data_IF_841036980166
#
_entry.id   IF_841036980166
#
_cell.length_a   1.000
_cell.length_b   1.000
_cell.length_c   1.000
_cell.angle_alpha   90.00
_cell.angle_beta   90.00
_cell.angle_gamma   90.00
#
_symmetry.space_group_name_H-M   'P 1'
#
loop_
_entity.id
_entity.type
_entity.pdbx_description
1 polymer ?
#
# COMPACT_ATOMS: atom_id res chain seq x y z
N UNK A 1 -24.14 12.22 -9.05
CA UNK A 1 -24.10 10.79 -8.74
C UNK A 1 -25.36 10.61 -7.49
N UNK A 2 -26.30 10.32 -7.95
CA UNK A 2 -27.89 10.44 -6.85
C UNK A 2 -27.11 9.54 -5.67
N UNK A 3 -27.52 10.54 -4.33
CA UNK A 3 -27.28 9.64 -3.23
C UNK A 3 -28.18 8.34 -3.08
N UNK A 4 -27.61 7.11 -3.21
CA UNK A 4 -27.92 6.15 -2.71
C UNK A 4 -27.95 5.85 -0.82
N UNK A 5 -29.12 6.44 -0.58
CA UNK A 5 -29.25 6.27 0.93
C UNK A 5 -29.43 4.79 0.98
N UNK A 6 -28.31 3.83 1.98
CA UNK A 6 -28.88 2.78 2.18
C UNK A 6 -30.20 2.79 3.38
N UNK A 7 -31.22 2.35 3.12
CA UNK A 7 -32.28 2.50 3.62
C UNK A 7 -31.83 1.39 5.25
N UNK A 8 -31.28 2.08 6.31
CA UNK A 8 -31.29 0.95 7.49
C UNK A 8 -32.57 0.48 8.08
N UNK A 9 -34.07 0.82 7.39
CA UNK A 9 -34.76 0.27 8.21
C UNK A 9 -35.76 -0.74 7.43
N UNK A 10 -35.61 -1.75 6.47
CA UNK A 10 -36.16 -3.19 6.05
C UNK A 10 -35.08 -4.48 6.08
N UNK A 11 -34.85 -4.33 7.45
CA UNK A 11 -34.26 -6.01 7.83
C UNK A 11 -35.62 -6.69 7.58
N UNK A 12 -36.28 -7.10 6.44
CA UNK A 12 -36.98 -8.25 6.62
C UNK A 12 -36.33 -9.77 6.45
N UNK A 13 -36.52 -10.65 7.16
CA UNK A 13 -36.16 -11.88 6.75
C UNK A 13 -36.72 -12.83 5.62
N UNK A 14 -35.51 -13.05 4.71
CA UNK A 14 -36.64 -13.51 3.45
C UNK A 14 -35.47 -14.51 3.37
N UNK A 15 -35.87 -15.82 3.86
CA UNK A 15 -35.44 -17.36 3.48
C UNK A 15 -35.92 -17.83 2.15
N UNK A 16 -37.26 -17.31 1.93
CA UNK A 16 -37.87 -17.99 0.91
C UNK A 16 -37.68 -17.90 -0.85
N UNK A 17 -36.66 -17.06 -1.27
CA UNK A 17 -36.18 -16.84 -2.84
C UNK A 17 -35.00 -16.81 -3.22
N UNK A 18 -34.18 -17.62 -3.14
CA UNK A 18 -33.20 -17.97 -3.53
C UNK A 18 -33.12 -18.36 -5.18
N UNK A 19 -34.47 -19.48 -5.04
CA UNK A 19 -35.39 -19.88 -6.33
C UNK A 19 -35.22 -19.19 -7.39
N UNK A 20 -35.70 -17.79 -7.40
CA UNK A 20 -36.07 -16.94 -8.47
C UNK A 20 -34.62 -16.11 -8.56
N UNK A 21 -33.49 -15.92 -8.23
CA UNK A 21 -32.66 -14.93 -8.19
C UNK A 21 -31.30 -16.23 -9.31
N UNK A 22 -31.61 -15.41 -10.63
CA UNK A 22 -30.33 -15.99 -11.55
C UNK A 22 -29.06 -16.29 -11.09
N UNK A 23 -28.73 -15.34 -10.56
CA UNK A 23 -27.05 -15.11 -9.81
C UNK A 23 -26.92 -14.55 -8.63
N UNK A 24 -26.14 -15.25 -7.86
CA UNK A 24 -26.40 -14.85 -6.12
C UNK A 24 -24.76 -14.48 -5.94
N UNK A 25 -24.07 -13.94 -5.36
CA UNK A 25 -22.91 -13.85 -4.64
C UNK A 25 -22.99 -13.77 -3.01
N UNK A 26 -22.14 -14.66 -2.60
CA UNK A 26 -22.23 -14.61 -0.91
C UNK A 26 -21.37 -14.81 -0.20
N UNK A 27 -21.00 -14.02 0.74
CA UNK A 27 -19.44 -13.87 1.24
C UNK A 27 -19.48 -13.21 3.26
N UNK A 28 -18.74 -13.27 3.66
CA UNK A 28 -18.39 -12.68 4.78
C UNK A 28 -18.09 -11.55 4.53
N UNK A 29 -18.10 -10.12 5.43
CA UNK A 29 -17.43 -9.54 6.22
C UNK A 29 -17.85 -8.85 7.12
N UNK A 30 -16.12 -8.20 7.74
CA UNK A 30 -15.97 -8.00 8.88
C UNK A 30 -16.83 -6.11 8.85
N UNK A 31 -16.53 -6.01 8.08
CA UNK A 31 -17.30 -4.24 8.24
C UNK A 31 -18.43 -4.36 6.45
N UNK A 32 -19.58 -4.70 6.59
CA UNK A 32 -20.26 -4.54 4.94
C UNK A 32 -19.96 -3.50 4.69
N UNK A 33 -19.88 -2.54 5.02
CA UNK A 33 -19.82 -0.82 4.56
C UNK A 33 -18.50 -1.03 3.32
N UNK A 34 -17.54 -1.34 4.30
CA UNK A 34 -16.53 -1.59 3.43
C UNK A 34 -16.13 -2.58 2.31
N UNK A 35 -16.43 -3.71 2.60
CA UNK A 35 -16.91 -4.96 1.41
C UNK A 35 -18.17 -4.30 0.30
N UNK A 36 -19.08 -3.63 0.85
CA UNK A 36 -19.97 -2.82 0.04
C UNK A 36 -19.43 -1.83 -0.92
N UNK A 37 -18.39 -1.19 -0.70
CA UNK A 37 -17.44 -0.15 -1.02
C UNK A 37 -16.29 -0.96 -1.92
N UNK A 38 -16.04 -2.11 -2.04
CA UNK A 38 -14.80 -2.95 -2.69
C UNK A 38 -16.12 -3.12 -4.17
N UNK A 39 -17.39 -3.62 -3.41
CA UNK A 39 -17.95 -3.92 -5.07
C UNK A 39 -18.65 -2.98 -5.73
N UNK A 40 -18.51 -1.81 -4.69
CA UNK A 40 -18.83 -0.59 -5.80
C UNK A 40 -17.35 -0.03 -6.77
N UNK A 41 -16.41 -0.32 -6.25
CA UNK A 41 -15.14 0.52 -6.69
C UNK A 41 -14.66 -0.42 -7.95
N UNK A 42 -15.01 -0.39 -9.04
CA UNK A 42 -13.98 -1.42 -10.53
C UNK A 42 -12.48 -1.40 -9.64
N UNK A 43 -11.96 -1.12 -8.94
CA UNK A 43 -10.80 -1.84 -9.14
C UNK A 43 -10.68 -2.94 -7.91
N UNK A 44 -11.22 -3.09 -6.73
CA UNK A 44 -10.89 -3.94 -5.92
C UNK A 44 -11.82 -5.60 -5.94
N UNK A 45 -12.86 -5.46 -7.35
CA UNK A 45 -12.97 -6.42 -8.23
C UNK A 45 -11.91 -7.23 -9.14
N UNK A 46 -11.06 -6.08 -9.38
CA UNK A 46 -9.67 -7.14 -10.30
C UNK A 46 -9.22 -7.76 -9.55
N UNK A 47 -9.10 -7.77 -8.47
CA UNK A 47 -8.15 -8.73 -7.50
C UNK A 47 -8.71 -10.05 -6.94
N UNK A 48 -10.33 -10.22 -7.24
CA UNK A 48 -11.24 -11.46 -7.04
C UNK A 48 -12.01 -11.77 -8.07
N UNK A 49 -11.43 -12.52 -9.25
CA UNK A 49 -11.90 -13.12 -10.41
C UNK A 49 -13.74 -13.84 -10.35
N UNK A 50 -13.92 -14.18 -9.49
CA UNK A 50 -15.40 -14.64 -9.16
C UNK A 50 -16.43 -13.42 -9.07
N UNK A 51 -16.37 -12.06 -8.75
CA UNK A 51 -16.65 -10.84 -8.52
C UNK A 51 -17.16 -10.42 -9.92
N UNK A 52 -16.50 -10.72 -10.60
CA UNK A 52 -16.44 -9.92 -12.54
C UNK A 52 -17.54 -10.38 -13.31
N UNK A 53 -18.52 -11.47 -12.78
CA UNK A 53 -20.13 -11.52 -13.06
C UNK A 53 -21.11 -10.55 -12.96
N UNK A 54 -20.60 -9.81 -12.04
CA UNK A 54 -21.67 -9.07 -11.67
C UNK A 54 -21.28 -7.40 -12.48
N UNK A 55 -19.49 -7.14 -12.62
CA UNK A 55 -19.62 -5.78 -12.93
C UNK A 55 -19.01 -5.49 -14.20
N UNK A 56 -19.54 -4.84 -15.01
CA UNK A 56 -18.80 -4.43 -16.59
C UNK A 56 -18.10 -3.62 -16.27
N UNK A 57 -17.48 -3.36 -17.69
CA UNK A 57 -16.73 -1.82 -17.54
C UNK A 57 -17.26 -0.65 -16.64
N UNK A 58 -18.80 -0.43 -16.79
CA UNK A 58 -18.88 0.36 -16.42
C UNK A 58 -19.09 0.68 -14.57
N UNK A 59 -19.05 -0.10 -13.73
CA UNK A 59 -19.29 -0.67 -12.48
C UNK A 59 -20.15 -0.54 -12.29
N UNK A 60 -21.04 -1.92 -11.44
CA UNK A 60 -22.52 -1.72 -10.59
C UNK A 60 -23.87 -2.60 -12.15
N UNK A 61 -23.56 -2.21 -13.14
CA UNK A 61 -24.94 -2.60 -13.90
C UNK A 61 -25.67 -3.86 -13.61
N UNK A 62 -24.64 -4.69 -13.03
CA UNK A 62 -25.62 -6.03 -13.17
C UNK A 62 -25.99 -6.15 -11.53
N UNK A 63 -25.29 -5.43 -10.43
CA UNK A 63 -26.25 -5.79 -9.55
C UNK A 63 -27.82 -5.15 -8.82
N UNK A 64 -28.77 -5.91 -9.51
CA UNK A 64 -29.69 -5.57 -8.92
C UNK A 64 -30.54 -5.28 -7.40
N UNK A 65 -29.73 -6.17 -6.23
CA UNK A 65 -30.07 -5.90 -4.88
C UNK A 65 -29.02 -6.12 -4.55
N UNK A 66 -28.40 -5.52 -3.24
CA UNK A 66 -27.96 -5.65 -1.97
C UNK A 66 -28.46 -6.13 -0.70
N UNK A 67 -28.39 -7.40 -0.32
CA UNK A 67 -28.88 -7.83 1.26
C UNK A 67 -27.68 -7.98 1.98
N UNK A 68 -27.93 -7.59 3.43
CA UNK A 68 -27.39 -7.73 4.69
C UNK A 68 -28.10 -8.99 5.46
N UNK A 69 -27.45 -10.04 5.14
CA UNK A 69 -27.88 -11.28 6.08
C UNK A 69 -27.09 -11.11 8.01
N UNK A 70 -27.94 -10.59 8.74
CA UNK A 70 -27.24 -10.71 10.18
C UNK A 70 -28.41 -11.82 10.78
N UNK A 71 -27.37 -12.45 11.27
CA UNK A 71 -27.96 -13.52 12.39
C UNK A 71 -28.28 -13.12 13.39
N UNK A 72 -29.65 -13.39 14.14
CA UNK A 72 -30.06 -12.57 15.51
C UNK A 72 -29.22 -12.97 16.61
N UNK A 73 -28.61 -14.21 16.31
CA UNK A 73 -28.06 -15.10 17.65
C UNK A 73 -26.55 -15.48 17.26
N UNK A 74 -26.24 -14.68 16.44
CA UNK A 74 -24.35 -15.31 16.22
C UNK A 74 -23.62 -14.32 16.91
N UNK A 75 -22.65 -14.55 17.63
CA UNK A 75 -21.07 -13.61 18.00
C UNK A 75 -20.68 -12.97 16.93
N UNK A 76 -21.02 -12.42 15.73
CA UNK A 76 -20.20 -11.89 15.11
C UNK A 76 -19.04 -11.60 14.65
N UNK A 77 -18.32 -11.39 15.98
CA UNK A 77 -17.16 -11.48 15.90
C UNK A 77 -16.33 -12.28 15.69
N UNK A 78 -16.67 -13.87 15.92
CA UNK A 78 -16.29 -15.20 15.64
C UNK A 78 -16.20 -15.34 14.01
N UNK A 79 -14.74 -15.51 13.22
CA UNK A 79 -14.75 -16.00 11.85
C UNK A 79 -15.02 -17.21 11.59
N UNK A 80 -14.77 -18.23 12.65
CA UNK A 80 -15.32 -19.83 12.76
C UNK A 80 -17.49 -19.56 12.15
N UNK A 81 -17.96 -19.06 13.29
CA UNK A 81 -19.23 -18.61 13.14
C UNK A 81 -19.59 -18.35 11.16
N UNK A 82 -19.27 -16.97 10.94
CA UNK A 82 -19.05 -16.34 9.64
C UNK A 82 -19.16 -17.14 8.98
N UNK A 83 -17.65 -17.93 8.71
CA UNK A 83 -17.72 -19.21 7.42
C UNK A 83 -18.78 -20.80 7.71
N UNK A 84 -19.03 -20.76 8.81
CA UNK A 84 -20.05 -21.92 8.77
C UNK A 84 -21.13 -21.29 7.94
N UNK A 85 -21.52 -20.05 9.02
CA UNK A 85 -22.85 -19.54 7.87
C UNK A 85 -22.80 -18.82 6.42
N UNK A 86 -21.89 -18.84 5.61
CA UNK A 86 -21.40 -18.62 4.79
C UNK A 86 -21.64 -19.67 4.01
N UNK A 87 -21.11 -21.05 4.23
CA UNK A 87 -21.13 -22.03 3.75
C UNK A 87 -22.68 -22.58 3.54
N UNK A 88 -23.40 -22.25 4.81
CA UNK A 88 -25.04 -22.52 4.63
C UNK A 88 -25.55 -21.92 3.88
N UNK A 89 -25.17 -20.82 3.76
CA UNK A 89 -26.21 -20.26 2.57
C UNK A 89 -25.40 -19.93 1.29
N UNK A 90 -24.34 -20.82 1.18
CA UNK A 90 -24.15 -20.97 -0.57
C UNK A 90 -24.30 -22.46 -0.62
N UNK A 91 -24.92 -23.43 0.12
CA UNK A 91 -25.52 -24.54 -0.17
C UNK A 91 -26.75 -24.64 -0.16
N UNK A 92 -27.60 -23.74 0.47
CA UNK A 92 -29.03 -23.40 0.13
C UNK A 92 -29.36 -22.39 -1.21
N UNK A 93 -28.31 -21.38 -1.62
CA UNK A 93 -28.46 -21.21 -2.72
C UNK A 93 -28.05 -21.51 -4.21
N UNK A 94 -27.22 -23.14 -3.63
CA UNK A 94 -27.43 -23.88 -4.97
C UNK A 94 -26.47 -23.35 -6.49
N UNK A 95 -26.94 -24.06 -7.13
CA UNK A 95 -26.46 -23.71 -8.50
C UNK A 95 -26.47 -21.90 -8.59
N UNK A 96 -27.63 -21.65 -8.05
CA UNK A 96 -27.33 -19.72 -8.84
C UNK A 96 -26.06 -19.56 -7.94
N UNK A 97 -25.80 -20.09 -6.64
CA UNK A 97 -24.71 -19.25 -6.34
C UNK A 97 -22.85 -19.22 -6.72
N UNK A 98 -22.84 -18.42 -7.08
CA UNK A 98 -21.09 -17.92 -7.83
C UNK A 98 -19.86 -18.90 -7.19
N UNK A 99 -20.20 -18.71 -5.98
CA UNK A 99 -18.74 -19.02 -5.09
C UNK A 99 -18.57 -20.46 -5.20
N UNK A 100 -19.75 -21.84 -5.07
CA UNK A 100 -19.08 -22.54 -5.97
C UNK A 100 -18.58 -22.92 -6.72
N UNK A 101 -17.36 -23.58 -6.95
CA UNK A 101 -16.04 -23.84 -7.76
C UNK A 101 -16.74 -24.75 -9.03
N UNK A 102 -17.86 -25.23 -8.85
CA UNK A 102 -18.44 -26.22 -10.07
C UNK A 102 -19.88 -25.41 -10.54
N UNK A 103 -20.13 -23.89 -10.12
CA UNK A 103 -21.36 -23.13 -10.54
C UNK A 103 -20.72 -22.82 -12.43
N UNK A 104 -21.28 -22.69 -13.35
CA UNK A 104 -21.09 -22.84 -14.79
C UNK A 104 -20.41 -21.05 -14.49
N UNK A 105 -20.92 -20.08 -13.48
CA UNK A 105 -20.71 -18.97 -13.61
C UNK A 105 -19.31 -19.03 -13.10
N UNK A 106 -18.51 -19.74 -12.46
CA UNK A 106 -17.41 -19.80 -11.77
C UNK A 106 -15.91 -20.00 -12.82
N UNK A 107 -16.46 -19.99 -14.03
CA UNK A 107 -15.30 -19.64 -15.00
C UNK A 107 -14.04 -18.90 -14.32
N UNK A 108 -13.06 -19.33 -13.82
CA UNK A 108 -11.50 -18.93 -13.51
C UNK A 108 -11.58 -17.98 -14.84
N UNK A 109 -11.35 -16.63 -14.44
CA UNK A 109 -10.75 -16.14 -15.85
C UNK A 109 -9.39 -16.36 -16.55
N UNK A 110 -9.45 -17.06 -17.22
CA UNK A 110 -7.86 -17.96 -17.58
C UNK A 110 -7.04 -16.01 -18.54
N UNK A 111 -6.33 -15.66 -17.63
CA UNK A 111 -5.96 -14.31 -18.41
C UNK A 111 -4.84 -14.65 -19.27
N UNK A 112 -4.57 -16.46 -20.04
CA UNK A 112 -3.94 -16.38 -20.51
C UNK A 112 -4.60 -16.45 -22.06
N UNK A 113 -5.96 -16.36 -22.09
CA UNK A 113 -6.58 -16.68 -23.34
C UNK A 113 -6.92 -15.64 -24.10
N UNK A 114 -6.30 -14.46 -23.55
CA UNK A 114 -6.61 -13.45 -24.66
C UNK A 114 -5.48 -13.17 -25.56
N UNK A 115 -5.94 -12.84 -26.97
CA UNK A 115 -5.18 -12.47 -27.78
C UNK A 115 -4.11 -11.56 -27.58
N UNK A 116 -3.93 -10.61 -26.77
CA UNK A 116 -2.80 -9.76 -26.18
C UNK A 116 -2.18 -10.05 -24.82
N UNK A 117 -2.32 -11.15 -24.81
CA UNK A 117 -1.62 -11.37 -23.23
C UNK A 117 -0.52 -12.38 -23.41
N UNK A 118 0.82 -11.07 -23.91
CA UNK A 118 2.10 -11.68 -23.59
C UNK A 118 2.71 -12.87 -21.89
N UNK A 119 3.18 -13.36 -22.67
CA UNK A 119 3.95 -14.53 -21.12
C UNK A 119 5.19 -13.68 -20.72
N UNK A 120 5.23 -13.13 -19.61
CA UNK A 120 6.44 -12.36 -18.58
C UNK A 120 7.12 -14.27 -18.84
N UNK A 121 8.61 -14.00 -19.13
CA UNK A 121 10.12 -14.70 -18.89
C UNK A 121 10.51 -14.38 -17.56
N UNK A 122 10.75 -14.69 -16.92
CA UNK A 122 11.78 -14.51 -15.65
C UNK A 122 13.24 -15.97 -16.06
N UNK A 123 14.09 -15.16 -16.26
CA UNK A 123 15.29 -15.68 -16.22
C UNK A 123 16.38 -15.45 -15.53
N UNK A 124 17.09 -16.58 -14.88
CA UNK A 124 17.89 -15.89 -13.25
C UNK A 124 19.31 -15.40 -13.96
N UNK A 125 19.98 -14.66 -13.60
CA UNK A 125 21.07 -13.86 -13.66
C UNK A 125 22.31 -14.94 -13.65
N UNK A 126 22.98 -15.07 -14.23
CA UNK A 126 24.38 -16.16 -14.14
C UNK A 126 25.59 -15.48 -13.73
N UNK A 127 25.77 -13.91 -14.47
CA UNK A 127 26.42 -13.34 -14.18
C UNK A 127 26.74 -11.84 -12.79
N UNK A 128 28.15 -10.92 -12.95
CA UNK A 128 27.65 -9.80 -12.35
C UNK A 128 26.82 -8.65 -13.12
N UNK A 129 25.84 -8.05 -12.34
CA UNK A 129 25.40 -6.79 -13.20
C UNK A 129 25.91 -5.69 -13.32
N UNK A 130 27.61 -5.42 -12.85
CA UNK A 130 28.30 -4.84 -13.43
C UNK A 130 28.82 -4.96 -15.62
N UNK A 131 28.88 -6.16 -15.17
CA UNK A 131 28.77 -6.62 -16.91
C UNK A 131 27.67 -6.40 -17.72
N UNK A 132 26.64 -6.19 -17.06
CA UNK A 132 25.21 -5.97 -18.14
C UNK A 132 24.90 -4.58 -19.01
N UNK A 133 25.52 -5.05 -20.35
CA UNK A 133 25.61 -4.39 -21.18
C UNK A 133 24.44 -4.63 -22.32
N UNK A 134 23.72 -3.78 -22.17
CA UNK A 134 22.47 -3.67 -23.40
C UNK A 134 23.02 -3.03 -24.45
N UNK A 135 22.37 -3.76 -25.86
CA UNK A 135 23.12 -3.46 -26.82
C UNK A 135 22.87 -2.08 -27.39
N UNK A 136 21.71 -1.63 -26.59
CA UNK A 136 21.29 -0.10 -26.88
C UNK A 136 21.84 1.18 -26.56
N UNK A 137 22.45 0.76 -24.96
CA UNK A 137 22.46 1.84 -24.15
C UNK A 137 23.58 1.98 -23.53
N UNK A 138 24.62 2.74 -23.12
CA UNK A 138 25.86 2.69 -22.14
C UNK A 138 24.62 3.25 -20.66
N UNK A 139 24.21 2.65 -20.22
CA UNK A 139 23.16 2.64 -19.12
C UNK A 139 24.33 2.43 -17.65
N UNK A 140 24.19 3.59 -17.01
CA UNK A 140 24.89 3.05 -15.61
C UNK A 140 24.59 1.81 -14.88
N UNK A 141 25.78 1.20 -14.57
CA UNK A 141 25.94 0.04 -14.24
C UNK A 141 24.81 -0.03 -12.74
N UNK A 142 24.39 -1.74 -12.92
CA UNK A 142 23.64 -1.35 -11.78
C UNK A 142 24.93 -1.73 -10.13
N UNK A 143 25.12 -1.30 -9.41
CA UNK A 143 26.25 -1.70 -7.94
C UNK A 143 25.31 -2.67 -7.24
N UNK A 144 24.39 -3.91 -7.96
CA UNK A 144 23.96 -4.89 -7.17
C UNK A 144 24.58 -6.26 -6.77
N UNK A 145 25.06 -6.54 -5.75
CA UNK A 145 25.81 -8.32 -6.02
C UNK A 145 24.90 -8.94 -6.93
N UNK A 146 25.29 -10.21 -7.71
CA UNK A 146 24.64 -11.50 -7.82
C UNK A 146 24.75 -12.18 -7.14
N UNK A 147 23.99 -12.60 -6.07
CA UNK A 147 23.29 -13.64 -4.67
C UNK A 147 22.99 -14.75 -5.38
N UNK A 148 23.09 -16.23 -5.17
CA UNK A 148 22.84 -17.29 -5.65
C UNK A 148 21.61 -17.68 -4.92
N UNK A 149 20.89 -17.78 -5.74
CA UNK A 149 19.25 -17.96 -4.84
C UNK A 149 19.06 -18.93 -4.15
N UNK A 150 18.91 -18.64 -2.40
CA UNK A 150 18.34 -20.10 -1.72
C UNK A 150 17.33 -20.21 -1.43
N UNK A 151 16.08 -21.14 -1.33
CA UNK A 151 14.52 -21.40 -1.90
C UNK A 151 14.24 -21.19 -0.68
N UNK A 152 14.89 -21.25 0.67
CA UNK A 152 14.16 -20.59 1.94
C UNK A 152 14.62 -19.30 2.93
N UNK A 153 15.31 -18.64 2.29
CA UNK A 153 15.77 -17.14 2.22
C UNK A 153 14.93 -16.27 2.14
N UNK A 154 14.23 -15.28 3.21
CA UNK A 154 13.91 -13.88 2.88
C UNK A 154 14.86 -13.18 1.98
N UNK A 155 14.57 -12.53 0.93
CA UNK A 155 15.92 -11.66 0.51
C UNK A 155 15.16 -10.73 -0.51
N UNK A 156 15.91 -9.19 -0.88
CA UNK A 156 15.19 -8.19 -1.48
C UNK A 156 16.24 -8.79 -2.97
N UNK A 157 15.34 -9.01 -3.98
CA UNK A 157 15.94 -9.11 -5.59
C UNK A 157 15.40 -8.28 -6.52
N UNK A 158 16.36 -7.94 -7.26
CA UNK A 158 16.79 -7.33 -8.95
C UNK A 158 15.33 -7.94 -9.50
N UNK A 159 14.27 -7.61 -10.39
CA UNK A 159 14.01 -7.84 -11.73
C UNK A 159 14.37 -6.70 -12.83
N UNK A 160 14.94 -7.06 -13.91
CA UNK A 160 15.47 -5.90 -15.10
C UNK A 160 15.00 -6.72 -16.06
N UNK A 161 14.34 -5.65 -17.01
CA UNK A 161 13.94 -6.11 -18.07
C UNK A 161 14.83 -5.90 -18.96
N UNK A 162 14.85 -6.98 -20.14
CA UNK A 162 16.42 -7.38 -20.51
C UNK A 162 16.82 -6.73 -21.93
N UNK A 163 15.93 -5.85 -22.73
CA UNK A 163 16.22 -4.99 -23.55
C UNK A 163 16.43 -3.74 -22.98
N UNK A 164 15.49 -2.96 -22.13
CA UNK A 164 15.27 -1.62 -21.55
C UNK A 164 16.32 -1.10 -20.30
N UNK A 165 16.92 -2.63 -19.89
CA UNK A 165 17.53 -2.20 -18.35
C UNK A 165 16.81 -1.66 -17.43
N UNK A 166 15.70 -1.48 -17.85
CA UNK A 166 14.70 -0.60 -16.63
C UNK A 166 14.62 -2.38 -15.44
N UNK A 167 14.45 -1.59 -14.25
CA UNK A 167 13.79 -2.35 -13.34
C UNK A 167 13.50 -2.37 -11.77
N UNK A 168 12.93 -3.25 -11.33
CA UNK A 168 11.79 -3.07 -10.53
C UNK A 168 12.87 -4.24 -9.18
N UNK A 169 12.94 -3.34 -7.77
CA UNK A 169 13.08 -4.21 -6.69
C UNK A 169 12.02 -4.71 -5.77
N UNK A 170 11.96 -6.08 -5.27
CA UNK A 170 10.77 -6.29 -4.44
C UNK A 170 11.43 -7.17 -2.99
N UNK A 171 11.13 -7.29 -2.08
CA UNK A 171 11.02 -8.44 -1.09
C UNK A 171 10.34 -9.48 -1.15
N UNK A 172 10.55 -10.79 -0.62
CA UNK A 172 10.05 -12.25 -0.70
C UNK A 172 9.17 -12.22 0.22
N UNK A 173 9.18 -11.66 1.70
CA UNK A 173 8.48 -11.78 2.90
C UNK A 173 8.28 -12.77 3.38
N UNK A 174 7.49 -13.46 3.45
CA UNK A 174 7.54 -15.14 4.00
C UNK A 174 7.15 -16.26 2.93
N UNK A 175 6.77 -15.99 1.96
CA UNK A 175 7.01 -16.70 0.62
C UNK A 175 8.70 -16.97 -0.14
N UNK A 176 8.85 -17.57 -1.10
CA UNK A 176 10.30 -17.79 -1.55
C UNK A 176 10.22 -16.89 -2.96
N UNK A 177 11.21 -17.17 -3.52
CA UNK A 177 11.48 -16.26 -4.34
C UNK A 177 10.53 -16.78 -5.79
N UNK A 178 10.49 -17.99 -6.01
CA UNK A 178 10.15 -18.38 -7.15
C UNK A 178 8.47 -18.19 -7.17
N UNK A 179 7.93 -18.53 -5.74
CA UNK A 179 6.50 -18.05 -5.45
C UNK A 179 6.08 -16.82 -6.16
N UNK A 180 7.23 -15.75 -4.99
CA UNK A 180 6.78 -14.25 -5.30
C UNK A 180 7.15 -14.01 -7.20
N UNK A 181 8.10 -14.71 -7.60
CA UNK A 181 8.46 -14.73 -9.23
C UNK A 181 7.22 -15.23 -9.94
N UNK A 182 6.42 -16.15 -9.76
CA UNK A 182 5.02 -16.54 -9.90
C UNK A 182 3.74 -15.32 -9.99
N UNK A 183 3.89 -14.86 -8.21
CA UNK A 183 3.09 -13.74 -8.21
C UNK A 183 3.49 -12.56 -9.07
N UNK A 184 4.57 -12.38 -9.85
CA UNK A 184 4.89 -11.32 -10.83
C UNK A 184 3.94 -11.58 -11.49
N UNK A 185 4.63 -12.52 -12.57
CA UNK A 185 3.90 -12.85 -13.81
C UNK A 185 2.49 -12.90 -13.75
N UNK A 186 1.68 -13.63 -12.35
CA UNK A 186 0.30 -13.75 -12.69
C UNK A 186 -0.29 -12.20 -12.47
N UNK A 187 0.98 -10.88 -12.12
CA UNK A 187 -0.01 -9.48 -11.79
C UNK A 187 -0.10 -9.04 -13.18
N UNK A 188 1.47 -9.37 -13.69
CA UNK A 188 1.54 -8.56 -15.48
C UNK A 188 0.69 -9.49 -16.14
N UNK A 189 0.22 -10.45 -16.33
CA UNK A 189 -0.88 -10.85 -17.12
C UNK A 189 -2.48 -10.49 -17.17
N UNK A 190 -2.31 -9.69 -15.61
CA UNK A 190 -4.12 -9.21 -15.07
C UNK A 190 -3.34 -8.08 -15.51
N UNK A 191 -2.30 -7.36 -15.57
CA UNK A 191 -2.22 -5.53 -15.64
C UNK A 191 -2.19 -5.49 -17.58
N UNK A 192 -1.54 -7.01 -18.33
CA UNK A 192 -1.85 -6.87 -19.78
C UNK A 192 -3.26 -6.91 -20.24
N UNK A 193 -3.95 -7.16 -19.95
CA UNK A 193 -5.46 -7.80 -19.59
C UNK A 193 -6.44 -6.79 -19.45
N UNK A 194 -5.97 -5.74 -18.30
CA UNK A 194 -6.93 -4.42 -18.10
C UNK A 194 -6.85 -3.71 -18.64
N UNK A 195 -5.06 -3.32 -19.46
CA UNK A 195 -4.82 -2.39 -20.05
C UNK A 195 -5.72 -2.65 -21.50
N UNK A 196 -5.97 -3.76 -21.89
CA UNK A 196 -6.52 -4.00 -23.10
C UNK A 196 -7.74 -3.88 -23.40
N UNK A 197 -8.46 -3.33 -22.14
CA UNK A 197 -10.13 -3.27 -21.76
C UNK A 197 -9.74 -1.76 -21.39
N UNK A 198 -8.96 -1.12 -21.65
CA UNK A 198 -8.96 0.66 -20.93
C UNK A 198 -9.46 0.73 -19.89
N UNK A 199 -9.05 -0.29 -18.91
CA UNK A 199 -8.90 -0.05 -17.48
C UNK A 199 -7.57 0.43 -16.94
N UNK A 200 -8.20 1.57 -16.34
CA UNK A 200 -7.03 2.27 -15.33
C UNK A 200 -6.66 1.77 -14.41
N UNK A 201 -5.12 0.81 -13.79
CA UNK A 201 -4.90 0.69 -13.10
C UNK A 201 -3.89 1.49 -12.06
N UNK A 202 -4.34 2.72 -11.34
CA UNK A 202 -3.66 3.64 -10.96
C UNK A 202 -3.06 3.42 -10.03
N UNK A 203 -2.96 1.74 -9.38
CA UNK A 203 -2.16 0.67 -7.94
C UNK A 203 -1.18 0.41 -8.97
N UNK A 204 -0.97 -0.01 -10.10
CA UNK A 204 -0.20 -1.11 -10.70
C UNK A 204 0.76 -0.03 -11.62
N UNK A 205 0.89 1.06 -11.34
CA UNK A 205 1.59 1.79 -12.08
C UNK A 205 3.16 0.98 -12.19
N UNK A 206 3.61 0.75 -11.27
CA UNK A 206 4.93 -0.17 -11.51
C UNK A 206 4.82 -1.48 -12.69
N UNK A 207 3.48 -2.41 -12.47
CA UNK A 207 3.63 -3.14 -13.54
C UNK A 207 3.23 -2.97 -15.16
N UNK A 208 2.63 -1.46 -14.65
CA UNK A 208 1.97 -0.81 -16.62
C UNK A 208 2.94 -0.47 -16.95
N UNK A 209 4.49 0.03 -16.00
CA UNK A 209 5.69 0.71 -17.04
C UNK A 209 6.68 -1.11 -17.35
N UNK A 210 6.48 -1.87 -16.58
CA UNK A 210 6.88 -3.18 -17.34
C UNK A 210 5.97 -3.94 -18.30
N UNK A 211 4.64 -3.94 -18.62
CA UNK A 211 3.79 -4.39 -19.50
C UNK A 211 4.09 -3.03 -20.92
N UNK A 212 4.14 -2.18 -20.38
CA UNK A 212 5.02 -1.11 -21.64
C UNK A 212 6.13 -1.57 -22.39
N UNK A 213 7.16 -1.52 -21.59
CA UNK A 213 8.30 -2.05 -21.98
C UNK A 213 8.37 -4.20 -22.87
N UNK A 214 7.45 -5.22 -21.60
CA UNK A 214 7.16 -6.09 -22.62
C UNK A 214 6.58 -5.93 -24.05
N UNK A 215 5.48 -5.16 -24.09
CA UNK A 215 4.95 -4.84 -25.58
C UNK A 215 5.98 -4.54 -26.89
N UNK A 216 6.89 -3.21 -25.81
CA UNK A 216 7.72 -2.46 -26.97
C UNK A 216 8.52 -3.26 -27.46
N UNK A 217 9.64 -4.04 -26.47
CA UNK A 217 10.94 -4.21 -26.36
C UNK A 217 11.07 -6.02 -26.21
N UNK A 218 9.90 -6.72 -25.88
CA UNK A 218 9.54 -7.89 -25.54
C UNK A 218 9.56 -8.48 -23.91
N UNK A 219 9.19 -9.32 -23.99
CA UNK A 219 8.81 -10.27 -22.79
C UNK A 219 9.95 -10.61 -21.53
N UNK A 220 11.07 -10.26 -21.78
CA UNK A 220 12.34 -10.94 -21.40
C UNK A 220 12.41 -10.10 -20.35
N UNK A 221 12.69 -10.70 -19.04
CA UNK A 221 13.26 -10.37 -17.93
C UNK A 221 14.43 -11.04 -17.14
N UNK A 222 15.33 -10.31 -16.51
CA UNK A 222 16.46 -10.71 -15.95
C UNK A 222 16.09 -10.82 -14.03
N UNK A 223 16.44 -12.00 -13.82
CA UNK A 223 16.40 -11.69 -11.80
C UNK A 223 17.66 -11.91 -11.16
N UNK A 224 17.53 -11.49 -9.92
CA UNK A 224 18.93 -11.98 -8.91
C UNK A 224 18.62 -11.25 -7.72
N UNK A 225 18.78 -12.66 -6.74
CA UNK A 225 19.17 -11.64 -4.95
C UNK A 225 19.84 -11.07 -5.25
N UNK A 226 19.63 -10.22 -4.69
CA UNK A 226 20.75 -8.84 -3.97
C UNK A 226 21.15 -8.62 -2.84
N UNK A 227 20.36 -9.30 -1.65
CA UNK A 227 20.36 -9.23 -0.47
C UNK A 227 19.96 -10.18 0.40
N UNK A 228 20.03 -10.75 1.48
CA UNK A 228 19.28 -11.91 2.50
C UNK A 228 19.03 -11.08 3.59
N UNK A 229 17.75 -11.67 3.96
CA UNK A 229 17.32 -10.78 5.12
C UNK A 229 16.65 -11.66 6.44
N UNK A 230 17.02 -12.48 6.70
CA UNK A 230 16.90 -13.87 7.11
C UNK A 230 16.71 -13.38 8.80
N UNK A 231 17.88 -12.51 8.79
CA UNK A 231 17.76 -12.05 10.41
C UNK A 231 16.84 -11.07 10.75
N UNK A 232 16.31 -10.53 9.72
CA UNK A 232 15.60 -9.31 9.91
C UNK A 232 14.02 -9.43 10.67
N UNK A 233 13.44 -8.63 11.38
CA UNK A 233 11.88 -8.80 11.68
C UNK A 233 10.88 -8.04 10.44
N UNK A 234 9.90 -8.77 9.89
CA UNK A 234 8.97 -8.31 8.67
C UNK A 234 9.12 -6.83 8.75
N UNK A 235 9.10 -6.22 9.87
CA UNK A 235 9.01 -4.48 9.70
C UNK A 235 10.24 -4.48 9.23
N UNK A 236 11.51 -4.73 9.58
CA UNK A 236 12.58 -4.06 9.31
C UNK A 236 12.89 -4.94 7.70
N UNK A 237 12.75 -5.84 7.33
CA UNK A 237 12.82 -6.24 6.14
C UNK A 237 11.68 -4.94 5.23
N UNK A 238 10.79 -4.75 5.20
CA UNK A 238 10.00 -3.88 4.84
C UNK A 238 10.70 -2.82 4.85
N UNK A 239 11.19 -2.18 6.13
CA UNK A 239 12.33 -0.48 5.87
C UNK A 239 13.40 -1.26 4.64
N UNK A 240 13.59 -1.85 4.74
CA UNK A 240 15.23 -2.20 3.97
C UNK A 240 15.23 -2.12 2.71
N UNK A 241 13.95 -2.69 2.05
CA UNK A 241 13.09 -2.46 0.77
C UNK A 241 13.00 -1.18 0.59
N UNK A 242 12.31 -0.44 1.54
CA UNK A 242 12.00 0.90 1.16
C UNK A 242 13.39 2.21 0.91
N UNK A 243 14.26 1.52 1.69
CA UNK A 243 15.73 2.53 1.53
C UNK A 243 16.83 1.91 0.39
N UNK A 244 16.12 0.57 -0.12
CA UNK A 244 17.09 0.23 -1.01
C UNK A 244 16.00 0.74 -2.64
N UNK A 245 14.98 0.82 -3.06
CA UNK A 245 13.94 1.53 -3.67
C UNK A 245 14.43 2.91 -3.46
N UNK A 246 14.54 3.52 -2.50
CA UNK A 246 14.92 4.98 -2.73
C UNK A 246 16.45 5.19 -2.94
N UNK A 247 17.19 4.44 -3.05
CA UNK A 247 18.89 4.86 -3.34
C UNK A 247 18.35 4.42 -4.43
N UNK A 248 17.70 3.20 -5.09
CA UNK A 248 18.18 3.31 -6.37
C UNK A 248 17.16 4.10 -7.50
N UNK A 249 15.75 4.76 -6.80
CA UNK A 249 15.21 6.24 -6.92
C UNK A 249 16.16 7.02 -7.61
N UNK A 250 17.01 7.43 -6.36
CA UNK A 250 17.86 8.37 -6.55
C UNK A 250 18.85 8.46 -6.98
N UNK A 251 19.44 7.21 -7.42
CA UNK A 251 20.44 6.87 -8.67
C UNK A 251 20.10 6.65 -10.16
N UNK A 252 19.27 5.93 -10.52
CA UNK A 252 18.51 5.95 -11.62
C UNK A 252 16.88 6.19 -12.09
N UNK A 253 16.46 7.00 -11.23
CA UNK A 253 15.77 7.99 -11.64
C UNK A 253 14.73 7.21 -12.26
N UNK A 254 14.22 7.58 -13.69
CA UNK A 254 12.99 7.22 -14.38
C UNK A 254 13.17 5.83 -14.73
N UNK A 255 14.58 4.99 -14.36
CA UNK A 255 14.49 3.47 -14.55
C UNK A 255 14.02 2.32 -13.92
N UNK A 256 13.74 3.02 -12.56
CA UNK A 256 13.37 1.57 -11.49
C UNK A 256 11.23 2.34 -11.84
N UNK A 257 10.97 1.35 -11.84
CA UNK A 257 9.59 0.59 -12.18
C UNK A 257 9.15 0.99 -10.64
N UNK A 258 9.40 0.92 -9.63
CA UNK A 258 9.18 1.08 -7.98
C UNK A 258 8.70 2.36 -8.22
N UNK A 259 7.46 2.82 -8.02
CA UNK A 259 6.89 4.54 -7.30
C UNK A 259 7.18 4.16 -5.63
N UNK A 260 7.99 5.51 -5.72
CA UNK A 260 8.01 5.71 -4.19
C UNK A 260 6.68 5.74 -2.71
N UNK A 261 7.05 4.67 -2.00
CA UNK A 261 6.05 4.79 -1.10
C UNK A 261 6.28 5.99 -0.57
N UNK A 262 5.37 6.39 0.55
CA UNK A 262 5.82 7.26 1.49
C UNK A 262 6.79 7.59 2.23
N UNK A 263 7.15 6.36 2.80
CA UNK A 263 8.91 6.15 3.28
C UNK A 263 10.04 6.21 2.54
N UNK A 264 9.75 6.33 1.63
CA UNK A 264 10.84 5.81 0.29
C UNK A 264 10.63 7.39 -0.22
N UNK A 265 9.67 8.05 0.13
CA UNK A 265 9.80 9.43 -0.23
C UNK A 265 10.60 10.63 0.74
N UNK A 266 10.08 10.32 2.11
CA UNK A 266 10.60 10.78 2.84
C UNK A 266 12.58 10.30 3.18
N UNK A 267 12.76 9.52 2.97
CA UNK A 267 14.27 8.98 2.77
C UNK A 267 14.54 9.67 1.22
N UNK A 268 14.21 9.67 0.13
CA UNK A 268 14.48 10.60 -0.88
C UNK A 268 14.83 12.10 -0.99
N UNK A 269 14.19 12.41 0.07
CA UNK A 269 13.94 14.00 0.24
C UNK A 269 14.87 14.08 1.22
N UNK A 270 15.65 13.54 2.02
CA UNK A 270 16.33 13.64 2.88
C UNK A 270 17.59 13.11 2.57
N UNK A 271 17.74 12.43 1.08
CA UNK A 271 19.09 12.52 0.18
C UNK A 271 18.80 13.53 -0.19
N UNK A 272 17.73 14.13 -0.89
CA UNK A 272 17.70 15.37 -1.65
C UNK A 272 18.65 16.64 -0.66
N UNK A 273 18.30 16.57 0.01
CA UNK A 273 18.36 17.92 0.96
C UNK A 273 19.81 17.91 1.22
N UNK A 274 20.75 16.77 1.16
CA UNK A 274 22.41 16.33 1.51
C UNK A 274 22.09 16.41 3.00
N UNK A 275 21.20 15.94 3.64
CA UNK A 275 21.60 15.67 5.20
C UNK A 275 22.17 14.51 4.62
N UNK A 276 23.57 14.53 5.24
CA UNK A 276 24.20 13.39 5.19
C UNK A 276 23.70 12.04 6.04
N UNK A 277 22.52 11.30 5.47
CA UNK A 277 22.10 9.78 6.15
C UNK A 277 23.45 9.10 5.51
N UNK A 278 24.36 8.94 6.70
CA UNK A 278 25.66 7.48 6.11
C UNK A 278 25.02 6.67 5.36
N UNK A 279 24.68 6.86 4.44
CA UNK A 279 24.84 5.35 3.45
C UNK A 279 26.20 4.53 3.82
N UNK A 280 25.63 3.44 4.24
CA UNK A 280 26.64 2.42 4.24
C UNK A 280 27.46 2.07 2.95
N UNK A 281 28.71 2.94 2.71
CA UNK A 281 29.11 2.81 1.70
C UNK A 281 29.87 1.26 1.20
N UNK A 282 29.40 0.16 1.82
CA UNK A 282 29.39 -1.06 1.51
C UNK A 282 28.22 -1.78 1.66
N UNK A 283 27.86 -2.26 1.20
CA UNK A 283 26.24 -3.51 1.27
C UNK A 283 26.86 -4.50 1.78
N UNK A 284 28.08 -4.87 1.76
CA UNK A 284 28.33 -5.79 2.53
C UNK A 284 28.78 -5.62 3.83
N UNK A 285 29.14 -4.61 4.46
CA UNK A 285 29.27 -4.51 5.69
C UNK A 285 28.11 -4.06 6.70
N UNK A 286 26.97 -4.38 6.19
CA UNK A 286 25.89 -3.96 6.88
C UNK A 286 25.56 -5.20 7.83
N UNK A 287 26.36 -6.59 7.75
CA UNK A 287 26.90 -7.47 8.65
C UNK A 287 27.64 -7.31 10.06
N UNK A 288 27.99 -5.99 9.71
CA UNK A 288 29.07 -5.30 11.57
C UNK A 288 28.41 -4.30 11.98
N UNK A 289 27.26 -3.93 11.64
CA UNK A 289 26.56 -3.08 12.53
C UNK A 289 26.28 -3.74 13.34
N UNK A 290 27.30 -4.10 14.72
CA UNK A 290 26.23 -4.27 15.68
C UNK A 290 25.47 -3.19 16.24
N UNK A 291 24.22 -2.77 16.03
CA UNK A 291 23.41 -2.30 16.61
C UNK A 291 23.76 -2.62 17.81
N UNK A 292 25.16 -2.32 18.57
CA UNK A 292 24.98 -1.99 20.38
C UNK A 292 23.54 -2.08 20.51
N UNK A 293 22.82 -3.05 21.37
CA UNK A 293 21.98 -2.92 21.80
C UNK A 293 21.47 -1.82 22.64
N UNK A 294 22.00 -0.46 22.80
CA UNK A 294 21.96 -0.03 23.90
C UNK A 294 21.58 0.23 25.10
N UNK A 295 22.22 -0.43 26.35
CA UNK A 295 21.06 -0.97 27.06
C UNK A 295 19.96 -0.37 27.64
N UNK A 296 19.07 -0.93 27.70
CA UNK A 296 17.62 -0.49 27.81
C UNK A 296 18.21 1.44 28.72
N UNK A 297 18.55 1.02 30.09
CA UNK A 297 19.27 2.10 31.07
C UNK A 297 20.22 3.20 30.15
N UNK A 298 20.55 2.95 29.16
CA UNK A 298 21.51 3.51 28.43
C UNK A 298 20.93 4.51 27.31
N UNK A 299 19.70 4.23 27.05
CA UNK A 299 18.80 4.76 26.03
C UNK A 299 18.36 5.78 26.61
N UNK A 300 19.01 7.17 25.68
CA UNK A 300 18.60 8.42 26.05
C UNK A 300 17.65 8.77 25.79
N UNK A 301 16.25 9.00 26.27
CA UNK A 301 14.76 8.85 26.01
C UNK A 301 14.93 10.32 24.63
N UNK A 302 14.58 9.28 23.81
CA UNK A 302 14.32 9.75 22.44
C UNK A 302 13.78 11.07 22.54
N UNK A 303 13.92 12.53 22.67
CA UNK A 303 12.92 13.86 22.84
C UNK A 303 11.56 13.41 22.76
N UNK A 304 11.09 13.64 24.09
CA UNK A 304 9.51 13.02 24.25
C UNK A 304 9.25 13.74 22.91
N UNK A 305 8.25 13.22 21.98
CA UNK A 305 7.10 14.11 21.21
C UNK A 305 7.32 15.44 21.10
N UNK A 306 8.20 16.37 20.42
CA UNK A 306 8.10 17.62 20.16
C UNK A 306 6.97 18.78 20.32
N UNK A 307 6.88 19.31 21.39
CA UNK A 307 5.62 19.95 21.69
C UNK A 307 5.86 21.40 21.30
N UNK A 308 4.97 21.74 20.47
CA UNK A 308 4.82 23.33 19.77
C UNK A 308 4.12 23.95 20.48
N UNK A 309 4.43 25.46 20.72
CA UNK A 309 3.15 26.35 22.10
C UNK A 309 2.48 26.59 20.70
N UNK A 310 1.42 27.11 21.51
CA UNK A 310 0.35 27.39 20.55
C UNK A 310 -0.22 29.23 21.38
N UNK A 311 -0.73 29.68 20.43
CA UNK A 311 -1.68 31.23 20.91
C UNK A 311 -2.60 31.31 20.76
N UNK A 312 -4.02 31.15 21.49
CA UNK A 312 -5.29 31.02 21.43
C UNK A 312 -5.71 32.68 21.88
N UNK A 313 -6.08 33.33 21.45
CA UNK A 313 -7.06 34.25 21.54
C UNK A 313 -5.76 35.74 22.69
N UNK A 314 -4.68 35.93 21.87
CA UNK A 314 -3.38 36.46 22.72
C UNK A 314 -3.05 35.84 23.67
N UNK A 315 -3.29 34.35 24.26
CA UNK A 315 -2.53 33.80 25.52
C UNK A 315 -1.79 32.77 24.98
N UNK A 316 -0.42 33.00 25.35
CA UNK A 316 0.24 31.85 25.00
C UNK A 316 0.15 30.51 26.01
N UNK A 317 0.57 29.25 25.26
CA UNK A 317 -0.04 28.11 25.98
C UNK A 317 1.28 27.16 25.31
N UNK A 318 1.79 26.40 26.02
CA UNK A 318 3.22 25.40 26.29
C UNK A 318 2.82 24.27 24.90
N UNK A 319 1.59 24.03 24.86
CA UNK A 319 0.99 23.29 24.23
C UNK A 319 -0.68 23.20 24.00
N UNK A 320 -0.78 22.30 22.70
CA UNK A 320 -2.07 22.22 22.78
C UNK A 320 -3.06 21.59 23.96
N UNK A 321 -2.94 20.93 24.17
CA UNK A 321 -3.37 20.07 25.60
C UNK A 321 -3.50 20.91 26.67
N UNK A 322 -2.80 22.03 27.22
CA UNK A 322 -2.79 23.11 28.04
C UNK A 322 -4.13 24.19 27.80
N UNK A 323 -3.63 24.59 26.55
CA UNK A 323 -4.50 25.44 25.82
C UNK A 323 -6.22 25.08 25.92
N UNK A 324 -6.48 23.58 25.08
CA UNK A 324 -7.83 22.95 25.16
C UNK A 324 -8.62 22.31 26.25
N UNK A 325 -7.53 22.67 27.99
CA UNK A 325 -7.82 22.56 29.08
C UNK A 325 -8.72 23.56 29.63
N UNK A 326 -7.35 24.88 29.15
CA UNK A 326 -7.92 26.22 29.77
C UNK A 326 -8.90 26.46 28.65
N UNK A 327 -9.77 26.16 27.91
CA UNK A 327 -10.52 26.81 27.24
C UNK A 327 -11.89 25.80 27.08
N UNK A 328 -11.88 24.46 27.68
CA UNK A 328 -12.69 23.46 27.98
C UNK A 328 -12.99 23.15 26.88
N UNK A 329 -12.18 23.17 25.77
CA UNK A 329 -12.40 22.71 24.95
C UNK A 329 -12.08 21.06 24.41
N UNK A 330 -11.89 20.35 23.31
CA UNK A 330 -11.68 19.03 23.06
C UNK A 330 -10.35 19.51 22.03
N UNK A 331 -9.32 18.59 22.49
CA UNK A 331 -8.02 18.60 21.73
C UNK A 331 -7.88 19.21 19.94
N UNK A 332 -8.77 17.89 19.98
CA UNK A 332 -8.98 17.89 18.35
C UNK A 332 -9.74 19.17 17.49
N UNK A 333 -10.66 19.58 18.31
CA UNK A 333 -11.45 20.55 17.76
C UNK A 333 -10.54 22.06 18.12
N UNK A 334 -9.16 21.96 19.16
CA UNK A 334 -8.57 23.25 18.96
C UNK A 334 -7.22 23.23 17.82
N UNK A 335 -6.65 22.00 17.76
CA UNK A 335 -6.36 21.18 16.46
C UNK A 335 -6.78 21.97 15.34
N UNK A 336 -7.65 21.60 15.31
CA UNK A 336 -8.52 22.45 14.00
C UNK A 336 -8.78 23.68 13.98
N UNK A 337 -8.92 24.29 15.16
CA UNK A 337 -8.90 25.38 14.57
C UNK A 337 -7.65 26.33 14.69
N UNK A 338 -6.35 25.80 14.77
CA UNK A 338 -5.51 26.11 15.06
C UNK A 338 -4.82 26.36 13.28
N UNK A 339 -5.56 26.10 12.68
CA UNK A 339 -4.68 25.38 11.03
C UNK A 339 -6.22 26.03 10.44
N UNK A 340 -7.39 26.22 10.70
CA UNK A 340 -8.15 27.12 9.98
C UNK A 340 -8.16 28.81 9.83
N UNK A 341 -8.17 29.41 8.41
CA UNK A 341 -8.35 30.78 8.56
C UNK A 341 -9.48 31.43 8.98
N UNK A 342 -10.59 30.83 9.07
CA UNK A 342 -11.66 31.52 10.22
C UNK A 342 -11.23 31.93 11.77
N UNK A 343 -10.61 30.95 12.13
CA UNK A 343 -9.93 31.67 13.41
C UNK A 343 -8.49 32.22 13.83
N UNK A 344 -8.52 33.06 13.20
CA UNK A 344 -6.83 34.08 13.03
C UNK A 344 -6.53 33.97 14.41
N UNK A 345 -7.03 34.09 15.57
CA UNK A 345 -6.64 34.45 16.43
C UNK A 345 -6.02 32.78 17.44
N UNK A 346 -6.29 32.27 17.00
CA UNK A 346 -5.56 30.80 16.54
C UNK A 346 -4.46 30.61 16.08
N UNK A 347 -3.30 30.69 17.10
CA UNK A 347 -2.01 30.63 16.25
C UNK A 347 -1.19 29.11 16.66
N UNK A 348 -0.79 28.52 15.72
CA UNK A 348 0.34 27.49 15.83
C UNK A 348 1.28 27.89 15.24
N UNK A 349 2.68 27.81 16.51
CA UNK A 349 3.74 28.23 16.13
C UNK A 349 4.63 27.03 15.02
N UNK A 350 4.30 26.44 15.00
CA UNK A 350 4.74 25.14 14.12
C UNK A 350 4.44 25.45 12.74
N UNK A 351 3.26 26.37 12.22
CA UNK A 351 3.03 26.62 10.67
C UNK A 351 2.74 28.11 11.38
N UNK A 352 3.98 29.49 11.22
CA UNK A 352 4.05 30.69 11.06
C UNK A 352 2.97 31.09 9.97
N UNK A 353 3.60 30.73 8.79
CA UNK A 353 3.27 31.09 7.66
C UNK A 353 1.68 31.75 7.36
N UNK A 354 1.21 31.67 7.91
CA UNK A 354 -0.09 31.78 7.34
C UNK A 354 -1.60 32.43 8.01
N UNK A 355 -1.02 33.32 9.68
CA UNK A 355 -1.25 34.27 9.51
C UNK A 355 -0.85 35.36 10.76
N UNK A 356 -1.47 36.56 10.64
CA UNK A 356 -1.41 37.46 10.95
C UNK A 356 -0.51 37.67 13.02
N UNK A 357 0.61 37.70 13.53
CA UNK A 357 1.21 37.61 14.47
C UNK A 357 0.33 38.84 15.36
N UNK A 358 -0.11 38.63 16.60
CA UNK A 358 0.32 39.57 17.25
C UNK A 358 1.13 40.44 18.08
N UNK A 359 0.95 41.64 18.25
CA UNK A 359 2.16 42.79 18.49
C UNK A 359 2.71 42.12 20.12
N UNK A 360 3.63 41.59 20.39
CA UNK A 360 4.28 40.98 21.47
C UNK A 360 3.73 41.56 22.63
N UNK A 361 3.40 43.26 22.97
CA UNK A 361 2.53 43.79 24.04
C UNK A 361 1.31 43.60 24.41
N UNK A 362 0.89 42.43 23.45
CA UNK A 362 -0.44 42.04 23.81
C UNK A 362 -0.80 40.58 24.07
N UNK A 363 0.69 40.25 24.17
CA UNK A 363 0.47 38.37 24.77
C UNK A 363 0.72 39.05 26.10
N UNK A 364 -0.25 38.20 26.88
CA UNK A 364 -0.60 38.39 28.55
C UNK A 364 0.45 37.38 29.65
N UNK A 365 0.96 37.17 28.88
CA UNK A 365 2.23 36.11 29.85
C UNK A 365 3.04 35.34 28.03
N UNK A 366 4.48 35.99 29.05
CA UNK A 366 6.01 35.56 28.22
C UNK A 366 6.89 34.26 29.13
N UNK A 367 6.71 32.88 28.57
CA UNK A 367 7.60 31.86 29.45
C UNK A 367 8.67 32.37 29.46
N UNK A 368 9.60 32.56 30.87
CA UNK A 368 11.24 32.58 30.85
C UNK A 368 12.16 31.56 30.34
N UNK A 369 12.57 31.93 29.39
CA UNK A 369 13.34 31.74 28.42
C UNK A 369 13.64 30.32 27.98
N UNK A 370 13.60 29.20 26.79
CA UNK A 370 13.69 28.22 26.75
C UNK A 370 15.16 27.97 26.75
N UNK A 371 15.87 27.32 27.21
CA UNK A 371 17.29 27.04 26.95
C UNK A 371 16.98 25.35 26.48
N UNK A 372 17.91 25.52 25.34
CA UNK A 372 17.83 24.19 24.63
C UNK A 372 19.30 23.60 24.69
N UNK A 373 18.93 22.46 26.14
CA UNK A 373 19.97 21.28 26.72
C UNK A 373 20.25 20.49 25.71
#
# INVERSE_FOLDING_TARGET
MKNLKCPQKNLEFMFNSFQQIKKIYIGEAKNVVSEIRTYLTPFQISNNPYKKAYIDRSGLANIKSLKVILSPNLNLQDSKVRKSEEKRLIAEAGPNCINIMSSKYNKKTIYMGSKGVIEPIFKKRIGDWRTYQTSKYLKPILPYPNLPEKPSESCIYVIVHRKTGNFYIGETGEENLAERLRKHKSVLRKTQYYLEKGIKLSQFSAYGRMVKDMQSEGPEFEYSVIEYLDELTRSDRKKREDQVVADAIYRFKSRVYNRPVKRAKDILDALNKNILIPVPSDPLNVRNIEIKRVPKNQQKKLPGRIFYPVIVNNVWYSQVNEAAKALALNPKTLSWRLKSPTFPNYISLKNIDSKKFPTFQKIKKKPKTFSIK
#
